data_IF_967001011695
#
_entry.id   IF_967001011695
#
_cell.length_a   1.000
_cell.length_b   1.000
_cell.length_c   1.000
_cell.angle_alpha   90.00
_cell.angle_beta   90.00
_cell.angle_gamma   90.00
#
_symmetry.space_group_name_H-M   'P 1'
#
loop_
_entity.id
_entity.type
_entity.pdbx_description
1 polymer ?
#
# COMPACT_ATOMS: atom_id res chain seq x y z
N UNK A 1 -58.15 -51.13 68.60
CA UNK A 1 -58.88 -49.82 69.00
C UNK A 1 -58.74 -48.93 68.38
N UNK A 2 -60.05 -48.84 67.75
CA UNK A 2 -60.09 -47.59 66.55
C UNK A 2 -59.98 -47.56 65.07
N UNK A 3 -60.59 -47.86 64.04
CA UNK A 3 -60.14 -47.29 62.83
C UNK A 3 -60.73 -46.37 63.13
N UNK A 4 -59.66 -45.40 62.09
CA UNK A 4 -60.59 -44.03 61.76
C UNK A 4 -60.41 -43.59 60.44
N UNK A 5 -61.38 -43.31 60.01
CA UNK A 5 -62.24 -43.25 58.73
C UNK A 5 -61.16 -42.42 57.29
N UNK A 6 -61.17 -43.46 56.23
CA UNK A 6 -60.47 -42.57 55.23
C UNK A 6 -61.92 -41.51 54.44
N UNK A 7 -61.09 -40.43 54.48
CA UNK A 7 -61.44 -38.97 54.10
C UNK A 7 -61.32 -39.43 52.58
N UNK A 8 -62.11 -39.12 51.85
CA UNK A 8 -62.50 -39.54 50.59
C UNK A 8 -61.92 -37.58 49.68
N UNK A 9 -60.52 -38.02 48.95
CA UNK A 9 -60.66 -36.56 48.51
C UNK A 9 -60.87 -36.09 46.89
N UNK A 10 -61.18 -37.05 46.51
CA UNK A 10 -61.67 -36.50 45.18
C UNK A 10 -63.43 -36.41 45.10
N UNK A 11 -63.93 -35.65 45.45
CA UNK A 11 -65.08 -34.69 45.47
C UNK A 11 -64.85 -33.61 44.50
N UNK A 12 -64.53 -33.76 42.72
CA UNK A 12 -65.09 -32.47 42.10
C UNK A 12 -66.45 -31.93 42.62
N UNK A 13 -66.05 -30.99 42.64
CA UNK A 13 -67.46 -29.59 42.62
C UNK A 13 -67.51 -29.70 41.05
N UNK A 14 -68.78 -29.95 40.56
CA UNK A 14 -69.06 -29.66 39.20
C UNK A 14 -69.64 -28.04 39.47
N UNK A 15 -68.42 -27.45 39.13
CA UNK A 15 -68.91 -26.25 38.70
C UNK A 15 -70.08 -25.79 37.91
N UNK A 16 -70.57 -25.53 37.36
CA UNK A 16 -71.68 -24.63 36.70
C UNK A 16 -70.78 -24.02 35.88
N UNK A 17 -70.32 -24.23 34.77
CA UNK A 17 -69.65 -23.83 33.90
C UNK A 17 -70.96 -22.15 33.58
N UNK A 18 -70.42 -20.73 33.84
CA UNK A 18 -71.01 -19.72 33.38
C UNK A 18 -71.91 -19.47 32.10
N UNK A 19 -72.64 -20.24 31.26
CA UNK A 19 -73.21 -20.13 30.18
C UNK A 19 -72.71 -18.69 29.54
N UNK A 20 -72.77 -17.53 30.09
CA UNK A 20 -72.11 -16.20 29.49
C UNK A 20 -70.79 -16.15 29.21
N UNK A 21 -69.87 -16.94 30.29
CA UNK A 21 -68.29 -17.12 30.37
C UNK A 21 -68.09 -18.32 28.94
N UNK A 22 -68.78 -19.46 28.79
CA UNK A 22 -68.40 -20.05 27.71
C UNK A 22 -69.00 -19.45 26.42
N UNK A 23 -70.07 -18.68 26.06
CA UNK A 23 -70.43 -17.58 25.42
C UNK A 23 -69.39 -16.34 24.70
N UNK A 24 -68.91 -16.09 25.79
CA UNK A 24 -67.79 -14.81 25.67
C UNK A 24 -66.13 -15.38 24.84
N UNK A 25 -66.17 -16.80 25.33
CA UNK A 25 -64.69 -16.97 24.80
C UNK A 25 -65.04 -17.88 23.33
N UNK A 26 -66.30 -18.28 23.55
CA UNK A 26 -66.91 -18.47 21.97
C UNK A 26 -66.84 -17.78 20.75
N UNK A 27 -66.94 -16.57 21.26
CA UNK A 27 -67.20 -14.88 20.66
C UNK A 27 -65.32 -14.67 20.22
N UNK A 28 -64.60 -14.69 21.39
CA UNK A 28 -63.08 -14.79 21.00
C UNK A 28 -62.73 -15.48 20.25
N UNK A 29 -62.92 -16.69 20.21
CA UNK A 29 -62.28 -17.63 19.77
C UNK A 29 -62.83 -17.54 18.04
N UNK A 30 -64.42 -16.86 17.66
CA UNK A 30 -65.05 -16.94 16.35
C UNK A 30 -64.22 -15.42 15.97
N UNK A 31 -63.98 -14.30 16.29
CA UNK A 31 -63.13 -13.40 16.32
C UNK A 31 -61.49 -13.26 15.72
N UNK A 32 -61.02 -14.47 16.49
CA UNK A 32 -59.67 -15.22 16.21
C UNK A 32 -59.88 -15.30 15.11
N UNK A 33 -60.51 -16.63 14.62
CA UNK A 33 -60.56 -17.20 13.50
C UNK A 33 -61.06 -16.45 12.46
N UNK A 34 -61.80 -15.34 12.41
CA UNK A 34 -62.08 -14.20 11.27
C UNK A 34 -60.68 -13.35 11.24
N UNK A 35 -60.14 -13.14 12.40
CA UNK A 35 -59.00 -12.44 12.29
C UNK A 35 -57.88 -13.01 11.35
N UNK A 36 -57.74 -14.43 11.74
CA UNK A 36 -57.02 -15.41 11.26
C UNK A 36 -57.37 -15.55 9.34
N UNK A 37 -58.69 -16.07 9.34
CA UNK A 37 -59.01 -15.89 7.98
C UNK A 37 -58.37 -14.12 6.91
N UNK A 38 -59.07 -12.67 7.38
CA UNK A 38 -58.53 -11.97 6.69
C UNK A 38 -57.56 -11.54 6.72
N UNK A 39 -56.25 -12.45 7.67
CA UNK A 39 -54.82 -12.18 7.17
C UNK A 39 -54.48 -13.18 6.13
N UNK A 40 -55.18 -14.77 6.00
CA UNK A 40 -55.05 -15.16 4.88
C UNK A 40 -55.66 -14.86 3.73
N UNK A 41 -56.43 -14.17 3.86
CA UNK A 41 -56.90 -13.24 2.17
C UNK A 41 -56.32 -12.37 2.03
N UNK A 42 -55.35 -11.43 2.89
CA UNK A 42 -54.98 -10.13 2.52
C UNK A 42 -55.69 -9.25 2.65
N UNK A 43 -56.36 -9.25 3.33
CA UNK A 43 -57.56 -7.96 3.91
C UNK A 43 -57.22 -7.15 4.89
N UNK A 44 -56.17 -7.95 5.68
CA UNK A 44 -55.70 -7.65 7.22
C UNK A 44 -54.06 -7.88 6.83
N UNK A 45 -53.18 -7.01 6.80
CA UNK A 45 -51.67 -6.65 7.15
C UNK A 45 -51.30 -6.62 8.47
N UNK A 46 -50.50 -8.15 8.96
CA UNK A 46 -50.17 -7.84 10.06
C UNK A 46 -49.33 -7.32 10.91
N UNK A 47 -49.16 -6.79 11.82
CA UNK A 47 -48.87 -5.26 12.15
C UNK A 47 -46.84 -5.38 12.87
N UNK A 48 -46.77 -6.82 12.36
CA UNK A 48 -45.25 -6.79 12.96
C UNK A 48 -44.80 -7.79 11.43
N UNK A 49 -45.44 -7.49 10.12
CA UNK A 49 -44.38 -7.79 9.24
C UNK A 49 -43.38 -6.74 9.23
N UNK A 50 -41.71 -6.94 8.87
CA UNK A 50 -41.24 -6.03 9.16
C UNK A 50 -41.26 -5.16 7.67
N UNK A 51 -40.99 -3.83 7.31
CA UNK A 51 -41.23 -3.35 6.46
C UNK A 51 -40.20 -3.98 5.46
N UNK A 52 -40.09 -4.84 4.14
CA UNK A 52 -38.93 -5.25 3.30
C UNK A 52 -38.04 -3.90 3.22
N UNK A 53 -37.08 -3.86 3.78
CA UNK A 53 -35.59 -3.00 4.09
C UNK A 53 -35.72 -2.35 2.55
N UNK A 54 -35.72 -1.69 2.00
CA UNK A 54 -35.80 -1.44 0.57
C UNK A 54 -33.96 -1.36 0.17
N UNK A 55 -34.57 -2.51 -0.83
CA UNK A 55 -33.32 -3.00 -1.38
C UNK A 55 -32.33 -1.56 -2.25
N UNK A 56 -31.28 -1.55 -1.55
CA UNK A 56 -29.89 -0.45 -2.01
C UNK A 56 -30.01 -0.71 -3.41
N UNK A 57 -30.09 0.15 -3.97
CA UNK A 57 -29.80 0.35 -5.53
C UNK A 57 -28.56 0.77 -5.99
N UNK A 58 -28.20 0.37 -6.91
CA UNK A 58 -26.81 0.31 -7.41
C UNK A 58 -25.99 2.15 -7.62
N UNK A 59 -26.88 2.73 -7.84
CA UNK A 59 -26.28 4.44 -7.27
C UNK A 59 -26.47 4.71 -5.73
N UNK A 60 -26.93 3.85 -4.87
CA UNK A 60 -26.52 4.00 -3.54
C UNK A 60 -25.32 3.27 -3.40
N UNK A 61 -24.87 2.52 -3.53
CA UNK A 61 -23.34 1.89 -3.87
C UNK A 61 -22.68 3.36 -4.05
N UNK A 62 -22.64 3.76 -5.59
CA UNK A 62 -21.77 4.20 -6.18
C UNK A 62 -21.40 5.40 -5.23
N UNK A 63 -22.58 5.92 -4.51
CA UNK A 63 -22.39 7.49 -4.11
C UNK A 63 -21.67 7.29 -2.27
N UNK A 64 -21.97 5.51 -1.99
CA UNK A 64 -21.10 5.50 -1.20
C UNK A 64 -19.61 5.10 -0.97
N UNK A 65 -19.26 4.61 -2.66
CA UNK A 65 -18.18 4.56 -2.84
C UNK A 65 -17.10 5.95 -3.09
N UNK A 66 -18.22 6.55 -3.40
CA UNK A 66 -17.59 8.34 -4.07
C UNK A 66 -17.42 9.02 -2.32
N UNK A 67 -17.76 8.98 -1.96
CA UNK A 67 -17.94 9.37 -0.23
C UNK A 67 -17.06 8.41 0.66
N UNK A 68 -16.78 7.76 0.22
CA UNK A 68 -15.39 6.55 1.01
C UNK A 68 -14.28 7.03 0.18
N UNK A 69 -14.14 7.56 -1.03
CA UNK A 69 -13.13 7.92 -1.82
C UNK A 69 -12.87 9.55 -1.57
N UNK A 70 -13.35 9.94 -1.27
CA UNK A 70 -13.44 11.61 -0.99
C UNK A 70 -13.20 11.43 0.35
N UNK A 71 -13.71 10.80 1.27
CA UNK A 71 -12.69 10.88 2.60
C UNK A 71 -11.11 9.95 2.74
N UNK A 72 -10.87 9.44 1.76
CA UNK A 72 -9.78 8.84 1.73
C UNK A 72 -9.49 7.29 2.05
N UNK A 73 -10.38 6.61 2.03
CA UNK A 73 -10.79 5.38 3.01
C UNK A 73 -11.46 4.89 1.78
N UNK A 74 -9.89 4.16 0.75
CA UNK A 74 -10.12 3.82 -0.68
C UNK A 74 -10.59 2.10 -0.86
N UNK A 75 -10.02 1.44 0.86
CA UNK A 75 -10.43 0.07 0.79
C UNK A 75 -12.02 0.01 0.72
N UNK A 76 -12.39 0.68 1.55
CA UNK A 76 -14.30 0.70 1.47
C UNK A 76 -14.44 1.05 0.15
N UNK A 77 -14.19 2.15 -0.04
CA UNK A 77 -14.68 2.95 -1.61
C UNK A 77 -14.57 1.65 -2.67
N UNK A 78 -13.57 0.46 -2.57
CA UNK A 78 -13.36 -0.78 -3.65
C UNK A 78 -14.60 -1.50 -3.14
N UNK A 79 -14.77 -2.12 -1.79
CA UNK A 79 -15.72 -2.26 -1.63
C UNK A 79 -17.20 -2.09 -1.93
N UNK A 80 -17.61 -0.75 -1.93
CA UNK A 80 -18.65 -0.33 -2.42
C UNK A 80 -19.29 -0.02 -3.92
N UNK A 81 -18.26 0.11 -4.80
CA UNK A 81 -18.41 -0.34 -6.12
C UNK A 81 -18.24 -1.78 -6.70
N UNK A 82 -17.55 -2.77 -5.56
CA UNK A 82 -17.97 -3.88 -6.21
C UNK A 82 -19.36 -4.42 -5.94
N UNK A 83 -19.94 -3.92 -4.76
CA UNK A 83 -21.09 -4.35 -4.02
C UNK A 83 -22.34 -3.44 -5.63
N UNK A 84 -21.83 -2.69 -6.09
CA UNK A 84 -22.59 -1.76 -7.26
C UNK A 84 -22.31 -2.61 -8.28
N UNK A 85 -21.42 -3.25 -8.55
CA UNK A 85 -21.26 -4.02 -9.34
C UNK A 85 -21.49 -5.76 -9.69
N UNK A 86 -22.14 -6.36 -8.37
CA UNK A 86 -22.83 -7.05 -8.21
C UNK A 86 -24.38 -6.78 -8.58
N UNK A 87 -24.92 -5.68 -8.52
CA UNK A 87 -26.01 -5.57 -9.01
C UNK A 87 -26.16 -4.81 -10.66
N UNK A 88 -24.68 -4.36 -10.96
CA UNK A 88 -25.31 -3.89 -12.08
C UNK A 88 -23.37 -4.59 -13.11
N UNK A 89 -23.27 -5.95 -13.64
CA UNK A 89 -21.99 -6.28 -13.46
C UNK A 89 -21.05 -5.67 -14.69
N UNK A 90 -22.27 -5.30 -15.81
CA UNK A 90 -21.32 -5.02 -17.65
C UNK A 90 -21.40 -3.36 -17.11
N UNK A 91 -21.44 -2.73 -15.73
CA UNK A 91 -21.51 -1.20 -15.97
C UNK A 91 -19.94 -0.80 -16.33
N UNK A 92 -19.55 -0.37 -17.38
CA UNK A 92 -18.46 0.46 -17.72
C UNK A 92 -17.91 1.11 -16.58
N UNK A 93 -18.73 2.44 -16.78
CA UNK A 93 -18.64 3.45 -15.64
C UNK A 93 -18.08 2.74 -14.47
N UNK A 94 -18.57 2.30 -14.07
CA UNK A 94 -18.46 1.55 -12.29
C UNK A 94 -17.24 0.97 -12.35
N UNK A 95 -16.85 0.40 -13.28
CA UNK A 95 -15.45 -0.80 -13.69
C UNK A 95 -14.33 0.14 -13.60
N UNK A 96 -14.86 1.55 -14.61
CA UNK A 96 -13.51 2.38 -14.59
C UNK A 96 -13.31 3.11 -13.79
N UNK A 97 -14.13 3.89 -12.18
CA UNK A 97 -13.94 4.42 -11.14
C UNK A 97 -13.53 3.45 -10.38
N UNK A 98 -13.94 2.42 -10.16
CA UNK A 98 -13.26 0.77 -9.65
C UNK A 98 -11.76 0.71 -9.82
N UNK A 99 -11.49 0.47 -11.28
CA UNK A 99 -9.59 0.44 -11.66
C UNK A 99 -9.13 1.82 -10.91
N UNK A 100 -9.07 2.84 -11.32
CA UNK A 100 -8.77 4.21 -11.20
C UNK A 100 -8.57 4.31 -9.92
N UNK A 101 -9.57 3.81 -8.58
CA UNK A 101 -9.70 4.32 -7.08
C UNK A 101 -8.22 2.32 -6.61
N UNK A 102 -8.47 1.61 -7.54
CA UNK A 102 -7.54 0.18 -6.98
C UNK A 102 -5.90 0.95 -7.32
N UNK A 103 -5.56 1.53 -8.28
CA UNK A 103 -4.56 2.10 -8.44
C UNK A 103 -4.19 3.35 -7.55
N UNK A 104 -5.04 3.94 -6.71
CA UNK A 104 -4.74 4.64 -5.88
C UNK A 104 -4.46 4.01 -4.50
N UNK A 105 -4.75 2.88 -4.52
CA UNK A 105 -4.92 2.19 -3.60
C UNK A 105 -3.70 1.27 -3.52
N UNK A 106 -2.92 0.97 -4.50
CA UNK A 106 -1.54 0.49 -5.09
C UNK A 106 -0.67 1.48 -3.86
N UNK A 107 -0.96 2.64 -4.10
CA UNK A 107 0.52 3.87 -3.89
C UNK A 107 0.32 3.68 -1.99
N UNK A 108 -0.84 3.39 -1.49
CA UNK A 108 -0.60 2.66 0.02
C UNK A 108 -0.43 1.23 -0.11
N UNK A 109 0.04 0.45 -0.72
CA UNK A 109 0.40 -1.17 -0.34
C UNK A 109 2.01 -0.46 0.07
N UNK A 110 2.31 -2.02 0.99
CA UNK A 110 3.87 -1.71 1.90
C UNK A 110 4.72 -2.99 0.98
N UNK A 111 4.18 -3.47 0.58
CA UNK A 111 5.29 -4.23 0.02
C UNK A 111 4.59 -4.33 -1.75
N UNK A 112 6.09 -4.40 -2.78
CA UNK A 112 5.95 -4.39 -3.98
C UNK A 112 4.46 -5.63 -4.39
N UNK A 113 4.75 -6.94 -4.02
CA UNK A 113 3.94 -7.88 -4.47
C UNK A 113 2.68 -7.20 -4.21
N UNK A 114 2.22 -7.05 -3.04
CA UNK A 114 0.46 -6.36 -2.87
C UNK A 114 0.05 -5.25 -3.63
N UNK A 115 1.33 -4.40 -3.82
CA UNK A 115 1.00 -3.46 -5.25
C UNK A 115 0.85 -3.67 -6.45
N UNK A 116 1.81 -5.14 -7.03
CA UNK A 116 1.08 -5.67 -8.26
C UNK A 116 -0.08 -6.40 -8.22
N UNK A 117 -0.37 -6.97 -6.62
CA UNK A 117 -1.65 -8.12 -6.67
C UNK A 117 -2.70 -6.90 -7.38
N UNK A 118 -2.93 -5.60 -6.35
CA UNK A 118 -3.62 -4.52 -6.52
C UNK A 118 -3.85 -3.63 -7.97
N UNK A 119 -2.88 -3.80 -8.53
CA UNK A 119 -2.62 -3.46 -9.78
C UNK A 119 -3.46 -4.52 -10.92
N UNK A 120 -2.93 -5.49 -10.85
CA UNK A 120 -3.42 -6.80 -11.71
C UNK A 120 -4.96 -7.05 -11.73
N UNK A 121 -5.32 -6.55 -10.16
CA UNK A 121 -6.83 -6.74 -10.30
C UNK A 121 -7.52 -5.24 -10.94
N UNK A 122 -6.69 -4.35 -10.86
CA UNK A 122 -7.29 -2.98 -11.66
C UNK A 122 -7.49 -3.51 -12.83
N UNK A 123 -6.67 -4.08 -13.57
CA UNK A 123 -6.60 -4.44 -14.85
C UNK A 123 -7.44 -5.42 -15.25
N UNK A 124 -7.61 -6.53 -14.56
CA UNK A 124 -8.65 -7.43 -14.70
C UNK A 124 -10.03 -6.78 -14.88
N UNK A 125 -10.49 -5.62 -13.95
CA UNK A 125 -11.61 -5.09 -13.86
C UNK A 125 -11.70 -3.84 -15.09
N UNK A 126 -10.64 -3.35 -15.58
CA UNK A 126 -11.27 -2.57 -16.75
C UNK A 126 -10.45 -3.78 -18.07
N UNK A 127 -10.08 -4.40 -17.76
CA UNK A 127 -10.32 -5.68 -19.23
C UNK A 127 -11.73 -5.55 -19.36
N UNK A 128 -12.27 -5.91 -18.34
CA UNK A 128 -14.03 -6.76 -18.64
C UNK A 128 -14.36 -5.71 -18.84
N UNK A 129 -14.23 -4.38 -18.83
CA UNK A 129 -15.20 -3.17 -19.06
C UNK A 129 -14.63 -2.38 -20.56
N UNK A 130 -13.47 -3.07 -21.32
CA UNK A 130 -12.56 -3.09 -22.32
C UNK A 130 -14.04 -4.22 -23.19
N UNK A 131 -13.82 -5.27 -22.72
CA UNK A 131 -14.37 -6.25 -23.29
C UNK A 131 -16.13 -5.92 -23.62
N UNK A 132 -16.62 -5.56 -22.68
CA UNK A 132 -18.19 -4.63 -22.70
C UNK A 132 -18.40 -3.74 -23.92
N UNK A 133 -17.46 -2.72 -23.72
CA UNK A 133 -17.20 -1.18 -24.55
C UNK A 133 -15.87 -1.01 -25.21
N UNK A 134 -15.10 -1.70 -26.15
CA UNK A 134 -13.82 -1.71 -26.80
C UNK A 134 -13.94 -0.23 -27.07
N UNK A 135 -14.25 0.65 -27.61
CA UNK A 135 -14.50 1.85 -28.52
C UNK A 135 -14.95 2.78 -27.08
N UNK A 136 -15.06 2.56 -25.32
CA UNK A 136 -15.17 3.69 -24.78
C UNK A 136 -13.78 4.50 -24.65
N UNK A 137 -13.74 5.71 -24.62
CA UNK A 137 -12.54 6.78 -24.56
C UNK A 137 -12.38 6.64 -23.06
N UNK A 138 -13.12 6.42 -22.31
CA UNK A 138 -13.04 6.52 -20.57
C UNK A 138 -12.20 5.16 -20.12
N UNK A 139 -12.72 4.28 -20.55
CA UNK A 139 -12.69 2.53 -20.17
C UNK A 139 -10.99 2.74 -20.64
N UNK A 140 -10.73 3.35 -21.72
CA UNK A 140 -8.98 2.90 -22.69
C UNK A 140 -8.48 3.81 -21.90
N UNK A 141 -9.02 5.30 -21.57
CA UNK A 141 -7.96 6.19 -20.93
C UNK A 141 -7.93 5.63 -19.66
N UNK A 142 -8.45 4.95 -18.69
CA UNK A 142 -8.29 4.40 -17.66
C UNK A 142 -7.23 3.17 -17.61
N UNK A 143 -7.64 2.42 -18.28
CA UNK A 143 -6.65 1.51 -18.93
C UNK A 143 -5.18 1.23 -19.16
N UNK A 144 -5.25 2.47 -19.87
CA UNK A 144 -3.83 3.10 -20.11
C UNK A 144 -2.88 3.74 -18.55
N UNK A 145 -3.60 3.94 -18.13
CA UNK A 145 -3.12 4.21 -16.94
C UNK A 145 -2.74 3.19 -16.03
N UNK A 146 -4.01 1.97 -15.92
CA UNK A 146 -3.14 0.99 -14.97
C UNK A 146 -2.12 0.16 -15.10
N UNK A 147 -2.40 0.36 -17.57
CA UNK A 147 -1.04 -0.37 -17.51
C UNK A 147 0.27 0.63 -17.56
N UNK A 148 0.15 1.74 -17.29
CA UNK A 148 1.31 2.71 -17.59
C UNK A 148 1.99 2.30 -15.38
N UNK A 149 1.11 1.96 -14.47
CA UNK A 149 1.15 1.54 -13.35
C UNK A 149 1.76 0.56 -13.27
N UNK A 150 1.39 -0.72 -13.99
CA UNK A 150 1.96 -1.66 -14.05
C UNK A 150 3.73 -1.88 -14.93
N UNK A 151 3.65 -1.22 -15.49
CA UNK A 151 5.13 -0.73 -16.31
C UNK A 151 6.14 0.02 -15.52
N UNK A 152 5.45 0.92 -14.66
CA UNK A 152 6.26 1.16 -13.79
C UNK A 152 6.21 0.47 -12.49
N UNK A 153 6.12 -0.79 -12.26
CA UNK A 153 6.23 -1.61 -10.93
C UNK A 153 7.69 -2.70 -11.44
N UNK A 154 8.14 -3.24 -10.08
CA UNK A 154 9.31 -3.72 -10.22
C UNK A 154 8.76 -5.59 -10.75
N UNK A 155 8.75 -5.40 -12.25
CA UNK A 155 8.14 -6.65 -13.57
C UNK A 155 9.77 -6.22 -13.92
N UNK A 156 9.94 -7.65 -14.90
CA UNK A 156 10.83 -8.20 -15.50
C UNK A 156 11.08 -7.28 -16.80
N UNK A 157 12.45 -6.40 -17.42
CA UNK A 157 12.32 -5.55 -18.01
C UNK A 157 11.19 -5.97 -19.69
N UNK A 158 11.11 -6.95 -20.50
CA UNK A 158 10.59 -7.37 -20.85
C UNK A 158 9.02 -7.36 -20.85
N UNK A 159 8.01 -7.51 -20.16
CA UNK A 159 6.64 -7.45 -19.11
C UNK A 159 6.75 -5.49 -19.53
N UNK A 160 7.66 -5.17 -18.31
CA UNK A 160 7.65 -3.55 -18.59
C UNK A 160 7.44 -2.87 -19.57
N UNK A 161 8.03 -3.14 -20.69
CA UNK A 161 8.45 -2.89 -21.86
C UNK A 161 6.68 -2.75 -22.71
N UNK A 162 6.49 -4.73 -22.77
CA UNK A 162 5.48 -4.87 -22.95
C UNK A 162 3.92 -4.05 -22.32
N UNK A 163 3.70 -3.48 -21.24
CA UNK A 163 2.70 -2.92 -20.60
C UNK A 163 2.73 -1.46 -21.04
N UNK A 164 4.13 -0.85 -21.08
CA UNK A 164 4.40 0.39 -22.06
C UNK A 164 3.74 0.98 -23.31
N UNK A 165 3.98 -0.20 -24.17
CA UNK A 165 3.88 0.02 -25.13
C UNK A 165 2.52 -0.22 -25.29
N UNK A 166 1.28 -1.04 -24.87
CA UNK A 166 -0.45 -1.48 -24.29
C UNK A 166 -0.38 0.04 -23.94
N UNK A 167 0.01 0.68 -23.32
CA UNK A 167 -0.38 1.68 -22.27
C UNK A 167 -0.61 3.33 -23.31
N UNK A 168 0.54 3.02 -24.03
CA UNK A 168 0.63 4.49 -24.83
C UNK A 168 -0.36 3.95 -26.70
N UNK A 169 -0.66 2.91 -26.66
CA UNK A 169 -1.53 2.84 -27.82
C UNK A 169 -2.89 3.11 -27.74
N UNK A 170 -3.11 2.64 -25.72
CA UNK A 170 -4.79 2.62 -25.80
C UNK A 170 -4.69 4.19 -25.79
N UNK A 171 -3.89 4.58 -24.74
CA UNK A 171 -4.06 6.28 -24.69
C UNK A 171 -4.50 7.43 -25.75
N UNK A 172 -3.58 6.98 -26.58
CA UNK A 172 -3.84 7.34 -28.06
C UNK A 172 -4.89 6.83 -28.77
N UNK A 173 -5.54 5.93 -28.38
CA UNK A 173 -6.63 5.49 -28.85
C UNK A 173 -8.00 6.19 -28.07
N UNK A 174 -7.84 5.91 -26.90
CA UNK A 174 -9.06 7.17 -26.17
C UNK A 174 -9.06 8.65 -26.64
N UNK A 175 -8.00 9.27 -26.98
CA UNK A 175 -7.94 10.57 -27.12
C UNK A 175 -8.49 10.61 -28.83
N UNK A 176 -8.11 9.17 -29.13
CA UNK A 176 -8.95 9.71 -30.84
C UNK A 176 -10.23 9.61 -30.81
N UNK A 177 -11.23 8.92 -29.56
CA UNK A 177 -12.47 8.64 -29.96
C UNK A 177 -12.68 9.70 -29.08
N UNK A 178 -12.43 10.51 -28.05
CA UNK A 178 -12.97 11.59 -27.45
C UNK A 178 -11.70 12.43 -26.96
N UNK A 179 -11.21 13.50 -28.23
CA UNK A 179 -10.49 14.02 -27.90
C UNK A 179 -10.60 15.71 -26.80
N UNK A 180 -11.63 15.37 -25.78
CA UNK A 180 -12.52 15.76 -24.64
C UNK A 180 -12.00 15.31 -23.55
N UNK A 181 -11.41 13.49 -23.65
CA UNK A 181 -11.21 13.09 -22.54
C UNK A 181 -9.77 14.03 -21.98
N UNK A 182 -9.84 14.36 -20.76
CA UNK A 182 -8.65 15.53 -20.24
C UNK A 182 -8.09 14.26 -19.63
N UNK A 183 -8.57 13.24 -18.94
CA UNK A 183 -7.68 12.18 -18.33
C UNK A 183 -6.98 11.54 -19.08
N UNK A 184 -7.49 11.24 -20.12
CA UNK A 184 -6.85 10.37 -21.20
C UNK A 184 -5.18 10.50 -21.71
N UNK A 185 -5.55 12.51 -21.97
CA UNK A 185 -4.58 13.70 -22.51
C UNK A 185 -3.60 13.34 -21.22
N UNK A 186 -3.98 13.25 -19.77
CA UNK A 186 -3.56 13.49 -18.45
C UNK A 186 -2.23 12.22 -18.56
N UNK A 187 -2.75 11.21 -18.57
CA UNK A 187 -2.12 9.82 -18.69
C UNK A 187 -1.50 9.43 -19.75
N UNK A 188 -1.56 9.98 -20.86
CA UNK A 188 -1.01 9.85 -21.72
C UNK A 188 0.55 10.89 -22.06
N UNK A 189 0.30 11.79 -21.17
CA UNK A 189 1.46 12.87 -21.35
C UNK A 189 2.26 12.06 -19.93
N UNK A 190 1.60 11.72 -19.13
CA UNK A 190 2.60 10.86 -17.91
C UNK A 190 3.28 9.78 -18.51
N UNK A 191 2.47 8.80 -19.30
CA UNK A 191 3.09 7.87 -20.17
C UNK A 191 4.34 8.37 -21.16
N UNK A 192 4.03 9.49 -22.09
CA UNK A 192 5.05 9.84 -22.72
C UNK A 192 6.22 10.77 -21.62
N UNK A 193 6.17 11.59 -20.54
CA UNK A 193 7.29 11.75 -19.39
C UNK A 193 7.46 10.58 -19.34
N UNK A 194 7.90 9.42 -18.84
CA UNK A 194 7.93 8.05 -18.66
C UNK A 194 9.09 7.56 -20.17
N UNK A 195 9.00 7.80 -21.24
CA UNK A 195 9.52 7.38 -21.92
C UNK A 195 10.52 8.30 -22.74
N UNK A 196 10.77 9.51 -21.60
CA UNK A 196 11.91 10.97 -22.13
C UNK A 196 11.39 11.51 -23.66
N UNK A 197 9.79 11.45 -23.69
CA UNK A 197 9.12 12.52 -24.70
C UNK A 197 8.94 13.62 -24.49
N UNK A 198 9.64 14.80 -23.52
CA UNK A 198 9.18 15.64 -22.96
C UNK A 198 8.55 16.60 -23.40
N UNK A 199 8.92 16.78 -24.77
CA UNK A 199 7.95 18.17 -25.42
C UNK A 199 6.59 17.55 -25.78
N UNK A 200 6.59 15.99 -25.96
CA UNK A 200 4.96 15.55 -26.50
C UNK A 200 4.58 15.70 -25.13
N UNK A 201 4.61 15.50 -23.81
CA UNK A 201 4.09 15.02 -22.88
C UNK A 201 3.96 16.59 -22.23
N UNK A 202 4.64 17.66 -22.18
CA UNK A 202 4.30 18.96 -21.87
C UNK A 202 2.79 19.85 -22.90
N UNK A 203 3.10 19.18 -24.53
CA UNK A 203 1.88 19.94 -24.93
C UNK A 203 0.40 18.97 -24.70
N UNK A 204 0.82 17.64 -24.43
CA UNK A 204 -0.69 17.34 -23.89
C UNK A 204 -1.52 17.13 -22.43
N UNK A 205 -0.39 17.95 -21.67
CA UNK A 205 -0.56 18.14 -20.57
C UNK A 205 -1.74 19.20 -20.54
N UNK A 206 -0.52 20.26 -21.29
CA UNK A 206 -1.04 21.86 -21.46
C UNK A 206 -2.66 21.56 -22.24
N UNK A 207 -3.39 21.05 -23.06
CA UNK A 207 -4.35 20.90 -23.52
C UNK A 207 -5.00 20.60 -22.81
N UNK A 208 -4.88 18.96 -21.86
CA UNK A 208 -5.80 18.93 -20.83
C UNK A 208 -6.27 20.38 -19.75
N UNK A 209 -4.71 20.95 -19.05
CA UNK A 209 -5.35 22.08 -18.20
C UNK A 209 -6.35 23.33 -19.14
N UNK A 210 -5.54 24.03 -20.29
CA UNK A 210 -6.57 24.86 -21.10
C UNK A 210 -7.47 24.65 -21.31
N UNK A 211 -8.19 22.98 -21.73
CA UNK A 211 -9.14 22.93 -21.88
C UNK A 211 -10.45 23.13 -20.32
N UNK A 212 -9.78 23.16 -19.14
CA UNK A 212 -10.42 23.50 -17.65
C UNK A 212 -10.26 22.02 -16.96
N UNK A 213 -9.31 21.11 -17.54
CA UNK A 213 -8.64 20.31 -16.48
C UNK A 213 -7.77 20.44 -14.98
N UNK A 214 -7.66 21.52 -14.68
CA UNK A 214 -7.08 22.08 -13.37
C UNK A 214 -8.21 21.55 -12.76
N UNK A 215 -9.45 21.73 -12.56
CA UNK A 215 -10.40 21.24 -11.35
C UNK A 215 -9.92 19.52 -11.80
N UNK A 216 -9.18 18.67 -11.90
CA UNK A 216 -9.08 17.27 -12.39
C UNK A 216 -8.19 17.06 -11.47
N UNK A 217 -8.25 15.91 -10.15
CA UNK A 217 -7.02 15.76 -9.66
C UNK A 217 -5.36 15.41 -10.38
N UNK A 218 -5.87 14.13 -10.72
CA UNK A 218 -4.40 13.67 -11.68
C UNK A 218 -3.94 15.27 -12.63
N UNK A 219 -4.73 15.62 -13.13
CA UNK A 219 -4.30 16.60 -14.42
C UNK A 219 -3.09 17.31 -13.62
N UNK A 220 -3.52 17.70 -12.39
CA UNK A 220 -2.93 18.47 -11.94
C UNK A 220 -1.52 17.82 -10.79
N UNK A 221 -1.59 16.70 -10.69
CA UNK A 221 -0.89 15.71 -10.51
C UNK A 221 0.42 14.94 -11.11
N UNK A 222 -0.25 15.29 -12.97
CA UNK A 222 0.43 14.73 -13.64
C UNK A 222 1.42 16.08 -13.83
N UNK A 223 1.06 16.91 -14.22
CA UNK A 223 1.19 18.72 -14.46
C UNK A 223 2.75 18.75 -13.37
N UNK A 224 2.47 18.50 -12.15
CA UNK A 224 3.63 18.46 -10.79
C UNK A 224 4.27 17.17 -11.21
N UNK A 225 4.47 15.84 -11.39
CA UNK A 225 5.50 15.35 -11.54
C UNK A 225 6.19 15.66 -13.24
N UNK A 226 5.28 16.20 -14.12
CA UNK A 226 6.23 16.58 -15.16
C UNK A 226 7.35 17.67 -14.89
N UNK A 227 6.84 19.04 -14.03
CA UNK A 227 7.75 19.83 -13.45
C UNK A 227 8.83 19.22 -12.44
N UNK A 228 8.71 18.45 -11.75
CA UNK A 228 9.65 17.23 -11.25
C UNK A 228 10.71 16.62 -11.52
N UNK A 229 10.66 16.31 -12.95
CA UNK A 229 11.12 15.53 -14.12
C UNK A 229 12.31 16.56 -14.51
N UNK A 230 11.61 17.52 -14.90
CA UNK A 230 12.55 18.75 -15.16
C UNK A 230 13.28 19.43 -14.44
N UNK A 231 13.28 19.05 -13.24
CA UNK A 231 13.55 19.62 -11.55
C UNK A 231 13.49 21.15 -11.11
N UNK A 232 12.02 21.54 -11.70
CA UNK A 232 11.38 22.55 -11.00
C UNK A 232 10.59 22.42 -9.80
N UNK A 233 11.56 21.57 -8.88
CA UNK A 233 10.83 21.46 -7.85
C UNK A 233 10.01 22.62 -6.79
N UNK A 234 10.04 23.33 -7.18
CA UNK A 234 8.76 24.66 -6.43
C UNK A 234 7.58 24.56 -7.17
N UNK A 235 7.50 24.91 -8.62
CA UNK A 235 6.38 24.63 -9.35
C UNK A 235 6.04 23.19 -9.34
N UNK A 236 6.43 22.12 -8.99
CA UNK A 236 6.02 20.59 -9.09
C UNK A 236 5.25 20.95 -7.34
N UNK A 237 5.71 21.08 -6.59
CA UNK A 237 5.20 21.52 -5.04
C UNK A 237 3.81 22.36 -5.67
N UNK A 238 3.43 23.56 -5.84
CA UNK A 238 2.79 24.44 -5.95
C UNK A 238 1.66 23.57 -6.72
N UNK A 239 2.01 22.78 -7.83
CA UNK A 239 0.78 22.02 -8.73
C UNK A 239 0.90 20.61 -7.78
N UNK A 240 1.41 19.85 -7.27
CA UNK A 240 1.02 18.68 -6.01
C UNK A 240 0.29 19.38 -4.98
N UNK A 241 0.06 20.47 -4.09
CA UNK A 241 -0.45 21.44 -3.61
C UNK A 241 -1.72 21.75 -3.96
N UNK A 242 -2.35 22.11 -5.18
CA UNK A 242 -3.22 22.08 -5.96
C UNK A 242 -4.10 20.57 -5.96
N UNK A 243 -3.55 19.46 -6.47
CA UNK A 243 -3.80 18.58 -6.66
C UNK A 243 -4.43 17.61 -4.98
N UNK A 244 -3.70 18.60 -3.60
CA UNK A 244 -3.93 17.94 -2.67
C UNK A 244 -5.14 18.78 -2.30
N UNK A 245 -5.84 19.83 -2.74
CA UNK A 245 -6.61 20.57 -2.41
C UNK A 245 -7.74 20.21 -2.75
N UNK A 246 -7.99 19.67 -4.32
CA UNK A 246 -9.08 18.79 -4.42
C UNK A 246 -9.06 17.13 -4.01
N UNK A 247 -7.90 16.77 -3.67
CA UNK A 247 -8.40 15.25 -2.89
C UNK A 247 -7.35 15.34 -1.66
N UNK A 248 -8.09 16.19 -0.43
CA UNK A 248 -7.63 16.46 0.31
C UNK A 248 -7.15 14.93 1.42
N UNK A 249 -7.61 13.89 1.26
CA UNK A 249 -7.45 12.68 2.02
C UNK A 249 -6.72 11.68 1.56
N UNK A 250 -6.01 11.84 0.19
CA UNK A 250 -4.82 11.21 -0.45
C UNK A 250 -3.91 11.62 -0.38
N UNK A 251 -3.19 10.42 0.79
CA UNK A 251 -2.12 10.51 1.65
C UNK A 251 -0.53 10.59 1.18
N UNK A 252 -0.73 9.89 -0.22
CA UNK A 252 0.05 10.07 -1.08
C UNK A 252 0.77 11.41 -1.40
N UNK A 253 0.12 12.09 -1.91
CA UNK A 253 -0.14 13.42 -2.52
C UNK A 253 0.71 14.36 -1.34
N UNK A 254 0.62 14.13 -0.41
CA UNK A 254 1.02 15.07 1.06
C UNK A 254 2.90 13.98 1.12
N UNK A 255 2.84 12.67 1.19
CA UNK A 255 4.41 12.40 0.63
C UNK A 255 5.36 12.44 0.03
N UNK A 256 4.36 13.12 -1.47
CA UNK A 256 5.11 13.65 -2.65
C UNK A 256 6.13 15.34 -2.31
N UNK A 257 5.08 15.59 -1.46
CA UNK A 257 5.26 17.21 -1.31
C UNK A 257 6.61 16.93 -0.71
N UNK A 258 5.98 16.52 0.63
CA UNK A 258 7.43 16.04 1.56
C UNK A 258 8.48 15.45 0.78
N UNK A 259 8.74 15.13 0.48
CA UNK A 259 9.67 14.09 -0.75
C UNK A 259 10.52 15.30 -1.39
N UNK A 260 9.59 16.08 -2.08
CA UNK A 260 10.58 17.67 -2.69
C UNK A 260 10.85 18.19 -1.83
N UNK A 261 10.34 19.04 -0.72
CA UNK A 261 10.66 19.46 0.38
C UNK A 261 11.95 19.06 1.20
N UNK A 262 12.28 17.71 1.23
CA UNK A 262 13.47 17.50 1.51
C UNK A 262 14.25 17.36 1.00
N UNK A 263 13.93 17.19 -0.66
CA UNK A 263 14.96 17.15 -1.54
C UNK A 263 15.45 19.06 -1.60
N UNK A 264 14.93 19.91 -1.86
CA UNK A 264 14.78 21.32 -1.58
C UNK A 264 15.66 21.76 0.02
N UNK A 265 15.67 20.81 0.75
CA UNK A 265 16.59 21.16 2.68
C UNK A 265 17.41 20.69 2.12
N UNK A 266 18.30 20.41 0.72
CA UNK A 266 19.90 20.26 0.78
C UNK A 266 20.48 21.45 0.28
N UNK A 267 19.61 22.54 0.12
CA UNK A 267 19.81 23.52 -0.62
C UNK A 267 19.56 24.49 1.11
N UNK A 268 18.18 24.61 1.38
CA UNK A 268 17.80 25.58 2.42
C UNK A 268 17.03 24.55 3.68
N UNK A 269 18.12 24.57 4.89
CA UNK A 269 17.80 23.48 5.62
C UNK A 269 16.35 23.90 6.21
N UNK A 270 15.83 24.92 6.32
CA UNK A 270 14.50 25.40 6.68
C UNK A 270 13.30 24.68 5.98
N UNK A 271 13.61 23.81 4.98
CA UNK A 271 13.01 23.38 4.09
C UNK A 271 12.76 21.54 4.57
N UNK A 272 13.42 21.48 5.62
CA UNK A 272 13.28 20.00 5.83
C UNK A 272 12.56 19.70 7.14
N UNK A 273 11.85 21.02 7.69
CA UNK A 273 10.48 21.13 8.37
C UNK A 273 9.31 21.50 8.24
N UNK A 274 9.61 22.14 6.81
CA UNK A 274 8.45 21.90 6.03
C UNK A 274 7.95 20.74 5.35
N UNK A 275 9.05 19.38 4.66
CA UNK A 275 8.82 18.03 4.88
C UNK A 275 8.25 17.51 5.67
N UNK A 276 8.99 17.45 6.89
CA UNK A 276 8.06 16.98 8.54
C UNK A 276 6.48 16.99 8.55
N UNK A 277 6.35 18.66 8.23
CA UNK A 277 4.96 18.86 8.81
C UNK A 277 4.46 18.21 7.22
N UNK A 278 4.34 17.70 6.10
CA UNK A 278 3.90 17.13 5.00
C UNK A 278 3.58 15.75 5.14
N UNK A 279 4.84 15.05 5.64
CA UNK A 279 4.63 13.79 6.22
C UNK A 279 3.63 13.27 7.53
N UNK A 280 4.38 14.53 8.29
CA UNK A 280 3.19 14.10 9.63
C UNK A 280 1.48 14.56 9.78
N UNK A 281 1.65 15.16 8.61
CA UNK A 281 0.16 15.07 8.06
C UNK A 281 -0.24 13.74 7.33
N UNK A 282 0.13 13.24 6.79
CA UNK A 282 0.37 12.01 5.70
C UNK A 282 0.09 10.80 6.67
N UNK A 283 1.20 10.82 7.72
CA UNK A 283 0.86 10.14 8.79
C UNK A 283 -0.69 10.37 9.63
N UNK A 284 -0.97 11.34 9.94
CA UNK A 284 -2.27 11.82 10.56
C UNK A 284 -3.38 11.08 10.30
N UNK A 285 -2.89 11.76 8.99
CA UNK A 285 -4.40 10.85 7.99
C UNK A 285 -4.97 9.51 7.55
N UNK A 286 -3.32 8.55 7.84
CA UNK A 286 -3.86 7.31 7.80
C UNK A 286 -4.06 6.84 9.57
N UNK A 287 -3.38 7.25 9.86
CA UNK A 287 -4.13 6.93 11.66
C UNK A 287 -5.48 6.93 11.86
N UNK A 288 -6.19 8.44 11.56
CA UNK A 288 -7.37 8.76 11.28
C UNK A 288 -8.41 7.93 10.41
N UNK A 289 -7.73 6.94 9.20
CA UNK A 289 -8.96 6.46 8.81
C UNK A 289 -8.20 4.86 8.70
N UNK A 290 -7.08 4.36 9.95
CA UNK A 290 -6.62 3.39 10.21
C UNK A 290 -6.17 2.52 9.49
N UNK A 291 -5.13 3.05 8.57
CA UNK A 291 -4.65 2.67 7.35
C UNK A 291 -2.90 2.61 8.33
N UNK A 292 -2.27 1.61 8.04
CA UNK A 292 -1.03 0.99 8.51
C UNK A 292 0.05 1.12 7.06
N UNK A 293 0.08 2.28 6.98
CA UNK A 293 1.16 2.95 6.15
C UNK A 293 2.55 3.31 6.58
N UNK A 294 3.50 2.54 6.74
CA UNK A 294 5.17 2.98 6.96
C UNK A 294 5.68 3.88 6.31
N UNK A 295 5.10 4.17 5.20
CA UNK A 295 6.13 5.13 4.30
C UNK A 295 6.39 6.27 4.66
N UNK A 296 5.24 7.17 5.42
CA UNK A 296 5.36 8.65 6.21
C UNK A 296 6.65 8.63 7.26
N UNK A 297 6.07 7.74 8.22
CA UNK A 297 7.50 7.55 9.35
C UNK A 297 8.84 7.40 8.68
N UNK A 298 8.84 6.33 7.76
CA UNK A 298 10.37 6.02 7.28
C UNK A 298 10.62 7.23 6.10
N UNK A 299 10.08 8.14 5.93
CA UNK A 299 10.09 9.49 5.11
C UNK A 299 11.08 10.48 6.58
N UNK A 300 10.09 10.53 7.49
CA UNK A 300 10.38 11.30 9.01
C UNK A 300 11.62 10.98 9.05
N UNK A 301 11.93 9.53 9.36
CA UNK A 301 13.06 9.00 9.64
C UNK A 301 14.41 9.44 8.48
N UNK A 302 14.13 9.21 7.49
CA UNK A 302 14.99 10.03 6.40
C UNK A 302 15.70 11.17 6.44
N UNK A 303 14.28 12.17 7.01
CA UNK A 303 14.29 13.51 6.73
C UNK A 303 15.03 13.74 8.04
N UNK A 304 15.20 13.21 9.59
CA UNK A 304 15.88 13.64 10.33
C UNK A 304 17.40 13.20 10.50
N UNK A 305 17.79 12.25 9.76
CA UNK A 305 19.12 11.52 9.41
C UNK A 305 19.98 12.64 8.72
N UNK A 306 18.98 13.52 7.82
CA UNK A 306 19.75 14.34 7.09
C UNK A 306 20.25 16.04 7.62
N UNK A 307 18.95 16.54 8.62
CA UNK A 307 18.86 17.11 9.67
C UNK A 307 19.96 16.68 11.11
N UNK A 308 20.71 15.32 11.18
CA UNK A 308 21.51 15.05 12.04
C UNK A 308 20.91 14.85 13.45
N UNK A 309 19.40 14.90 13.48
CA UNK A 309 18.53 14.69 14.33
C UNK A 309 18.53 12.65 14.60
N UNK A 310 19.79 12.41 14.94
CA UNK A 310 19.61 10.81 15.02
C UNK A 310 18.58 10.15 15.97
N UNK A 311 18.40 10.78 17.24
CA UNK A 311 17.62 9.81 17.76
C UNK A 311 16.16 9.90 17.47
N UNK A 312 15.59 11.23 16.91
CA UNK A 312 14.29 11.06 16.19
C UNK A 312 14.09 10.38 15.09
N UNK A 313 15.44 9.98 14.23
CA UNK A 313 15.02 9.21 12.98
C UNK A 313 15.18 8.23 13.54
N UNK A 314 15.68 7.39 14.48
CA UNK A 314 15.60 6.01 14.72
C UNK A 314 14.13 5.86 15.80
N UNK A 315 13.68 6.65 15.79
CA UNK A 315 12.42 6.56 16.74
C UNK A 315 11.37 5.91 15.73
N UNK A 316 11.56 6.89 14.66
CA UNK A 316 10.41 7.10 13.48
C UNK A 316 10.94 5.83 12.33
N UNK A 317 11.88 5.69 12.16
CA UNK A 317 12.41 3.94 11.36
C UNK A 317 11.92 2.89 12.57
N UNK A 318 11.68 3.07 13.57
CA UNK A 318 11.62 1.56 14.27
C UNK A 318 9.59 2.06 14.20
N UNK A 319 9.56 3.02 14.37
CA UNK A 319 7.71 3.02 14.03
C UNK A 319 7.33 2.43 12.69
N UNK A 320 8.28 3.15 11.52
CA UNK A 320 7.68 2.27 10.52
C UNK A 320 7.76 0.68 10.36
N UNK A 321 8.83 0.31 10.99
CA UNK A 321 9.23 -1.47 11.31
C UNK A 321 7.95 -1.89 12.01
N UNK A 322 7.34 -0.79 13.28
CA UNK A 322 6.60 -1.99 13.96
C UNK A 322 5.05 -2.14 13.31
N UNK A 323 4.66 -0.90 12.17
CA UNK A 323 3.58 -1.17 10.73
C UNK A 323 3.42 -2.09 10.31
N UNK A 324 4.95 -2.55 9.33
CA UNK A 324 5.20 -3.28 8.60
C UNK A 324 6.45 -4.29 8.96
N UNK A 325 6.36 -5.08 9.63
CA UNK A 325 7.51 -6.15 10.27
C UNK A 325 7.98 -7.48 9.44
N UNK A 326 7.02 -7.33 8.14
CA UNK A 326 7.48 -8.19 7.07
C UNK A 326 8.56 -8.07 5.90
N UNK A 327 8.81 -6.38 6.21
CA UNK A 327 9.50 -5.88 4.63
C UNK A 327 11.06 -6.19 5.46
N UNK A 328 11.43 -6.71 4.10
CA UNK A 328 13.00 -6.96 4.26
C UNK A 328 13.48 -5.84 4.08
N UNK A 329 13.11 -5.01 2.91
CA UNK A 329 13.55 -3.58 2.75
C UNK A 329 13.57 -2.34 4.00
N UNK A 330 12.27 -2.65 4.62
CA UNK A 330 12.19 -1.68 5.94
C UNK A 330 13.50 -2.09 6.86
N UNK A 331 13.56 -3.61 7.10
CA UNK A 331 14.72 -3.72 7.69
C UNK A 331 16.72 -3.41 7.45
N UNK A 332 16.20 -3.18 6.11
CA UNK A 332 17.16 -2.45 5.30
C UNK A 332 17.49 -1.19 5.39
N UNK A 333 16.87 -0.25 5.55
CA UNK A 333 16.46 1.09 5.66
C UNK A 333 16.59 1.75 7.46
N UNK A 334 15.80 0.72 7.75
CA UNK A 334 15.76 0.97 9.43
C UNK A 334 17.70 0.44 9.69
N UNK A 335 18.67 -0.69 9.16
CA UNK A 335 19.61 -0.70 9.96
C UNK A 335 20.69 0.21 8.88
N UNK A 336 20.50 1.35 7.88
CA UNK A 336 21.25 2.03 7.72
C UNK A 336 20.72 3.19 8.69
N UNK A 337 19.91 3.52 8.85
CA UNK A 337 19.36 4.71 9.59
C UNK A 337 20.35 4.44 11.06
N UNK A 338 19.90 3.30 11.38
CA UNK A 338 20.83 2.85 13.08
C UNK A 338 22.42 3.41 12.47
N UNK A 339 22.78 2.50 11.75
CA UNK A 339 24.20 2.92 11.32
C UNK A 339 24.46 4.12 11.58
N UNK A 340 23.78 5.15 10.56
CA UNK A 340 24.20 6.63 10.64
C UNK A 340 24.05 7.07 12.34
N UNK A 341 23.02 6.60 12.75
CA UNK A 341 22.91 6.74 14.19
C UNK A 341 23.68 6.63 15.06
N UNK A 342 25.09 5.83 14.46
CA UNK A 342 26.05 5.10 15.75
C UNK A 342 25.75 3.40 16.34
N UNK A 343 24.21 3.77 16.50
CA UNK A 343 23.51 1.99 16.94
C UNK A 343 24.31 1.36 16.13
N UNK A 344 25.73 1.08 15.65
CA UNK A 344 26.42 0.34 15.21
C UNK A 344 25.53 -1.68 15.31
N UNK A 345 25.38 -2.07 17.04
CA UNK A 345 24.74 -3.15 17.14
C UNK A 345 23.82 -3.38 16.72
N UNK A 346 22.34 -2.60 16.70
CA UNK A 346 21.30 -2.47 16.23
C UNK A 346 21.09 -2.48 15.09
N UNK A 347 22.02 -1.99 14.52
CA UNK A 347 22.15 -2.02 12.38
C UNK A 347 22.81 -2.97 12.06
N UNK A 348 23.45 -4.14 13.06
CA UNK A 348 23.85 -5.24 12.67
C UNK A 348 22.70 -6.00 12.50
N UNK A 349 22.11 -6.40 13.07
CA UNK A 349 20.72 -7.09 13.69
C UNK A 349 19.70 -6.81 12.54
N UNK A 350 19.55 -5.51 12.17
CA UNK A 350 18.24 -5.29 11.14
C UNK A 350 18.87 -5.73 10.22
N UNK A 351 20.64 -4.97 9.60
CA UNK A 351 21.39 -5.12 8.12
C UNK A 351 21.03 -6.70 7.98
N UNK A 352 21.34 -7.59 8.90
CA UNK A 352 21.35 -9.10 8.64
C UNK A 352 19.93 -9.64 8.01
N UNK A 353 18.77 -9.84 8.64
CA UNK A 353 17.52 -9.86 8.45
C UNK A 353 17.51 -9.10 6.78
N UNK A 354 17.73 -8.15 6.41
CA UNK A 354 17.70 -7.67 5.40
C UNK A 354 18.46 -8.18 4.16
N UNK A 355 19.98 -8.70 4.45
CA UNK A 355 21.11 -8.94 3.57
C UNK A 355 21.13 -10.57 3.34
N UNK A 356 20.67 -10.94 4.74
CA UNK A 356 21.08 -12.56 4.69
C UNK A 356 19.76 -13.22 5.49
N UNK A 357 18.55 -12.57 5.64
CA UNK A 357 17.43 -13.21 5.95
C UNK A 357 17.71 -13.42 7.54
N UNK A 358 16.83 -13.53 8.06
CA UNK A 358 16.54 -14.03 9.54
C UNK A 358 15.19 -14.75 10.14
N UNK A 359 15.59 -15.42 10.92
CA UNK A 359 14.44 -17.03 11.48
C UNK A 359 13.42 -15.92 12.11
N UNK A 360 12.43 -16.49 12.79
CA UNK A 360 11.57 -15.68 13.52
C UNK A 360 12.62 -15.42 15.15
N UNK A 361 13.12 -16.33 15.68
CA UNK A 361 13.90 -15.80 17.20
C UNK A 361 15.32 -14.16 16.34
N UNK A 362 15.71 -14.63 15.30
CA UNK A 362 16.52 -13.30 15.34
C UNK A 362 15.70 -12.19 14.65
N UNK A 363 14.78 -11.85 13.63
CA UNK A 363 13.76 -10.58 13.50
C UNK A 363 13.16 -10.58 14.85
N UNK A 364 12.90 -11.28 16.15
CA UNK A 364 12.28 -10.78 17.28
C UNK A 364 13.39 -9.93 17.80
N UNK A 365 14.90 -10.79 17.77
CA UNK A 365 15.90 -10.34 18.32
C UNK A 365 16.23 -8.42 17.10
N UNK A 366 15.99 -8.67 16.74
CA UNK A 366 16.19 -7.37 15.73
C UNK A 366 15.21 -6.70 15.97
N UNK A 367 13.71 -6.77 16.49
CA UNK A 367 12.83 -5.97 16.74
C UNK A 367 12.71 -5.44 18.10
N UNK A 368 13.63 -5.93 18.68
CA UNK A 368 13.89 -5.67 20.31
C UNK A 368 12.48 -6.23 21.10
N UNK A 369 12.13 -7.26 20.45
CA UNK A 369 10.97 -8.29 21.38
C UNK A 369 11.27 -9.22 22.36
N UNK A 370 11.08 -8.95 23.68
CA UNK A 370 10.55 -9.88 24.29
C UNK A 370 9.68 -9.77 25.42
N UNK A 371 8.48 -11.17 25.76
CA UNK A 371 9.26 -12.56 24.73
C UNK A 371 8.85 -12.35 23.50
N UNK A 372 9.61 -12.93 22.46
CA UNK A 372 9.19 -13.41 20.88
C UNK A 372 7.47 -13.73 20.94
N UNK A 373 7.05 -13.30 20.59
CA UNK A 373 5.32 -14.01 20.56
C UNK A 373 5.21 -13.81 18.83
N UNK A 374 6.47 -13.48 18.09
CA UNK A 374 5.34 -13.72 16.64
C UNK A 374 6.71 -14.56 15.63
N UNK A 375 6.12 -15.21 14.86
CA UNK A 375 6.65 -16.04 14.12
C UNK A 375 7.21 -15.65 12.29
N UNK A 376 7.53 -14.38 12.91
CA UNK A 376 7.59 -13.86 11.25
C UNK A 376 9.65 -14.03 10.76
N UNK A 377 9.40 -14.38 9.87
CA UNK A 377 10.68 -15.06 9.09
C UNK A 377 10.71 -13.83 7.53
N UNK A 378 12.47 -13.22 8.01
CA UNK A 378 12.74 -12.55 6.72
C UNK A 378 13.24 -12.98 5.57
N UNK A 379 13.15 -12.99 4.58
CA UNK A 379 13.65 -13.24 3.39
C UNK A 379 14.90 -12.82 2.94
N UNK A 380 16.07 -12.92 2.64
CA UNK A 380 17.12 -11.82 2.23
C UNK A 380 16.61 -11.47 1.17
N UNK A 381 17.36 -9.49 0.81
CA UNK A 381 16.95 -9.13 -0.50
C UNK A 381 17.94 -9.37 -1.09
N UNK A 382 17.72 -9.31 -2.62
CA UNK A 382 18.87 -9.83 -3.57
C UNK A 382 19.21 -8.68 -3.90
N UNK A 383 20.98 -8.61 -4.06
CA UNK A 383 22.22 -7.67 -4.43
C UNK A 383 21.83 -7.50 -5.74
N UNK A 384 21.27 -5.54 -5.47
CA UNK A 384 20.69 -4.65 -6.84
C UNK A 384 21.32 -3.74 -6.81
N UNK A 385 21.73 -2.78 -7.94
CA UNK A 385 21.48 -1.24 -7.70
C UNK A 385 21.04 -0.32 -6.49
N UNK A 386 19.67 -0.99 -6.22
CA UNK A 386 18.86 -0.20 -4.80
C UNK A 386 19.19 -1.08 -3.58
N UNK A 387 19.71 -1.73 -3.56
CA UNK A 387 20.06 -3.00 -1.95
C UNK A 387 21.76 -3.08 -2.04
N UNK A 388 22.66 -2.40 -3.03
CA UNK A 388 23.87 -2.59 -2.53
C UNK A 388 24.50 -1.50 -1.56
N UNK A 389 23.48 -0.76 -1.27
CA UNK A 389 23.60 0.20 -0.01
C UNK A 389 23.61 -0.71 1.30
N UNK A 390 22.58 -1.35 1.73
CA UNK A 390 22.33 -2.66 2.55
C UNK A 390 23.64 -3.58 2.54
N UNK A 391 24.29 -3.93 1.89
CA UNK A 391 25.32 -4.51 1.68
C UNK A 391 26.87 -4.83 1.98
N UNK A 392 26.44 -2.93 1.47
CA UNK A 392 28.13 -2.67 1.98
C UNK A 392 27.98 -1.67 3.36
N UNK A 393 26.89 -1.68 3.97
CA UNK A 393 26.62 -1.22 4.86
C UNK A 393 26.28 -2.26 6.26
N UNK A 394 26.11 -3.02 6.16
CA UNK A 394 26.25 -4.28 6.53
C UNK A 394 27.91 -5.07 7.51
N UNK A 395 28.54 -5.42 5.89
CA UNK A 395 29.62 -5.66 5.42
C UNK A 395 30.68 -4.64 6.41
N UNK A 396 30.18 -2.96 6.73
CA UNK A 396 31.64 -2.27 7.24
C UNK A 396 30.72 -1.87 8.44
N UNK A 397 29.51 -2.75 8.92
CA UNK A 397 29.20 -2.80 10.47
C UNK A 397 29.77 -4.23 11.13
N UNK A 398 29.95 -4.86 10.56
CA UNK A 398 30.87 -6.20 10.78
C UNK A 398 32.29 -5.79 11.17
N UNK A 399 32.75 -5.19 10.13
CA UNK A 399 34.17 -4.96 10.47
C UNK A 399 34.61 -4.51 11.40
N UNK A 400 33.59 -3.11 11.40
CA UNK A 400 34.02 -2.26 12.30
C UNK A 400 33.52 -2.79 14.21
N UNK A 401 32.73 -3.96 14.17
CA UNK A 401 32.11 -4.35 15.13
C UNK A 401 33.27 -5.44 15.65
N UNK A 402 33.98 -5.67 14.51
CA UNK A 402 35.05 -6.90 14.80
C UNK A 402 36.11 -7.13 16.08
N UNK A 403 35.85 -7.76 17.05
CA UNK A 403 36.79 -8.26 18.17
C UNK A 403 37.53 -9.34 17.82
N UNK A 404 39.12 -9.28 17.79
CA UNK A 404 39.48 -10.44 17.97
C UNK A 404 39.59 -11.37 19.19
N UNK A 405 39.05 -12.35 18.81
CA UNK A 405 39.02 -13.90 20.21
C UNK A 405 37.46 -13.38 20.66
N UNK A 406 36.85 -12.64 20.37
CA UNK A 406 35.21 -12.72 21.01
C UNK A 406 34.24 -12.24 19.94
N UNK A 407 33.97 -11.85 18.73
CA UNK A 407 33.77 -12.14 17.52
C UNK A 407 34.29 -12.00 16.55
N UNK A 408 34.52 -12.80 15.15
CA UNK A 408 35.09 -13.16 14.68
C UNK A 408 33.67 -12.36 12.99
N UNK A 409 33.71 -11.27 13.43
CA UNK A 409 32.37 -10.75 12.58
C UNK A 409 33.55 -10.71 10.93
N UNK A 410 34.87 -10.65 10.97
CA UNK A 410 35.49 -10.15 9.72
C UNK A 410 35.24 -11.75 8.75
N UNK A 411 35.10 -13.40 9.59
CA UNK A 411 34.56 -13.44 8.40
C UNK A 411 33.50 -13.78 7.42
N UNK A 412 32.51 -13.40 8.34
CA UNK A 412 30.74 -13.39 7.21
C UNK A 412 31.21 -11.92 6.62
N UNK A 413 32.04 -10.67 7.45
CA UNK A 413 32.24 -9.48 6.25
C UNK A 413 33.06 -9.86 4.91
N UNK A 414 33.87 -10.79 4.85
CA UNK A 414 34.22 -11.36 4.05
C UNK A 414 33.56 -11.97 2.86
N UNK A 415 32.39 -12.70 3.69
CA UNK A 415 31.38 -13.40 2.56
C UNK A 415 30.58 -12.62 1.95
N UNK A 416 29.89 -11.42 2.66
CA UNK A 416 29.45 -10.38 1.97
C UNK A 416 30.20 -9.05 1.14
N UNK A 417 31.40 -8.58 1.30
CA UNK A 417 32.27 -8.24 0.73
C UNK A 417 32.96 -8.42 -0.97
N UNK A 418 32.61 -10.19 -1.42
CA UNK A 418 32.80 -10.93 -2.08
C UNK A 418 31.67 -11.12 -3.00
N UNK A 419 30.51 -11.19 -2.40
CA UNK A 419 29.13 -10.88 -3.31
C UNK A 419 28.84 -9.60 -3.61
N UNK A 420 29.29 -8.46 -3.26
CA UNK A 420 29.64 -7.10 -3.77
C UNK A 420 30.52 -7.08 -4.98
N UNK A 421 31.79 -7.40 -4.78
CA UNK A 421 32.67 -7.53 -5.94
C UNK A 421 32.43 -8.93 -7.20
N UNK A 422 31.44 -9.43 -6.86
CA UNK A 422 31.39 -10.35 -7.93
C UNK A 422 30.02 -9.57 -9.36
N UNK A 423 29.61 -8.35 -8.53
CA UNK A 423 28.62 -7.77 -9.26
C UNK A 423 28.90 -6.38 -9.45
N UNK A 424 29.53 -6.00 -8.76
CA UNK A 424 29.81 -4.24 -8.50
C UNK A 424 31.14 -4.10 -8.64
N UNK A 425 32.05 -4.84 -9.14
CA UNK A 425 33.82 -4.59 -9.60
C UNK A 425 33.83 -3.42 -10.34
N UNK A 426 32.78 -2.77 -10.99
CA UNK A 426 33.15 -2.15 -12.13
C UNK A 426 32.57 -0.55 -11.44
N UNK A 427 32.09 -0.99 -10.23
CA UNK A 427 31.20 0.57 -9.58
C UNK A 427 32.59 1.27 -8.54
N UNK A 428 33.37 2.18 -8.64
CA UNK A 428 34.46 3.12 -8.23
C UNK A 428 34.23 3.14 -6.63
N UNK A 429 33.04 3.68 -6.66
CA UNK A 429 32.53 4.37 -5.28
C UNK A 429 32.16 3.17 -4.36
N UNK A 430 31.05 1.78 -4.49
CA UNK A 430 30.98 1.29 -4.06
C UNK A 430 32.62 0.33 -3.66
N UNK A 431 33.20 0.22 -4.46
CA UNK A 431 34.67 -0.60 -4.06
C UNK A 431 35.50 0.26 -3.44
N UNK A 432 35.18 1.53 -3.38
CA UNK A 432 35.90 2.29 -2.61
C UNK A 432 35.77 2.25 -1.56
N UNK A 433 34.01 1.96 -0.65
CA UNK A 433 33.94 1.68 0.85
C UNK A 433 34.29 0.27 1.10
N UNK A 434 33.88 -0.96 -0.07
CA UNK A 434 34.29 -2.46 0.42
C UNK A 434 35.91 -2.44 0.59
N UNK A 435 36.93 -2.18 -0.04
CA UNK A 435 38.40 -2.19 0.42
C UNK A 435 38.26 -1.51 1.85
N UNK A 436 37.97 0.15 1.82
CA UNK A 436 38.11 0.69 2.93
C UNK A 436 37.93 -0.25 4.05
N UNK A 437 36.57 -0.79 4.42
CA UNK A 437 36.40 -1.76 5.02
C UNK A 437 37.12 -3.40 5.45
N UNK A 438 37.46 -3.64 4.39
CA UNK A 438 38.59 -5.42 3.88
C UNK A 438 39.72 -5.17 4.46
N UNK A 439 40.62 -3.51 4.65
CA UNK A 439 41.46 -3.22 5.67
C UNK A 439 40.93 -3.23 6.84
N UNK A 440 40.00 -2.80 7.55
CA UNK A 440 39.85 -3.18 9.05
C UNK A 440 40.57 -4.63 9.30
N UNK A 441 39.50 -5.83 8.47
CA UNK A 441 39.32 -6.78 9.14
C UNK A 441 40.62 -7.64 8.44
N UNK A 442 41.82 -7.45 7.30
CA UNK A 442 42.64 -7.82 6.54
C UNK A 442 42.51 -8.97 5.74
N UNK A 443 41.27 -8.25 5.24
CA UNK A 443 40.58 -8.86 4.19
C UNK A 443 41.66 -8.89 3.09
N UNK A 444 42.66 -9.96 2.72
CA UNK A 444 42.87 -10.45 0.89
C UNK A 444 41.94 -11.04 -0.07
N UNK A 445 41.54 -9.57 -1.09
CA UNK A 445 40.57 -10.02 -2.00
C UNK A 445 40.39 -11.09 -2.83
N UNK A 446 41.87 -11.80 -2.81
CA UNK A 446 42.46 -12.59 -3.27
C UNK A 446 42.47 -14.23 -2.82
N UNK A 447 41.63 -14.44 -1.70
CA UNK A 447 42.09 -15.29 -0.77
C UNK A 447 41.10 -16.27 -0.82
N UNK A 448 40.93 -17.21 -1.50
CA UNK A 448 40.40 -18.15 -1.54
C UNK A 448 39.50 -18.33 -0.76
N UNK A 449 38.49 -18.26 0.12
CA UNK A 449 38.39 -18.62 1.57
C UNK A 449 37.53 -20.36 1.27
N UNK A 450 37.85 -20.74 2.78
CA UNK A 450 37.31 -22.27 2.49
C UNK A 450 35.36 -22.65 2.07
N UNK A 451 35.61 -23.42 1.35
CA UNK A 451 34.04 -23.35 0.58
C UNK A 451 33.32 -24.23 1.59
N UNK A 452 32.94 -23.98 2.52
CA UNK A 452 31.69 -25.03 3.81
C UNK A 452 31.98 -23.59 5.04
N UNK A 453 30.42 -23.22 4.43
CA UNK A 453 29.36 -23.19 4.62
C UNK A 453 28.28 -22.88 4.19
N UNK A 454 27.39 -24.18 4.20
CA UNK A 454 26.14 -24.20 3.07
C UNK A 454 25.57 -23.27 3.53
N UNK A 455 24.71 -22.32 2.58
CA UNK A 455 23.53 -21.11 2.80
C UNK A 455 22.34 -21.91 3.18
N UNK A 456 21.41 -21.76 4.27
CA UNK A 456 20.25 -22.48 4.39
C UNK A 456 19.78 -23.46 3.36
N UNK A 457 19.83 -23.89 3.04
CA UNK A 457 18.76 -24.97 2.33
C UNK A 457 17.61 -24.26 2.12
N UNK A 458 17.29 -23.84 1.28
CA UNK A 458 16.15 -23.13 0.57
C UNK A 458 14.84 -24.40 0.60
N UNK A 459 13.96 -24.35 1.82
CA UNK A 459 12.76 -25.24 1.88
C UNK A 459 12.03 -24.54 1.83
N UNK A 460 11.71 -24.98 0.35
CA UNK A 460 10.65 -24.67 -0.19
C UNK A 460 10.39 -23.59 -1.57
N UNK A 461 10.31 -23.88 -2.71
CA UNK A 461 10.48 -22.96 -3.42
C UNK A 461 9.72 -21.66 -3.06
N UNK A 462 10.59 -20.74 -3.16
CA UNK A 462 9.88 -19.45 -3.13
C UNK A 462 9.08 -18.47 -4.54
N UNK A 463 7.86 -18.53 -4.11
CA UNK A 463 6.95 -17.58 -4.56
C UNK A 463 8.29 -16.44 -5.02
N UNK A 464 8.04 -15.81 -5.99
CA UNK A 464 9.62 -14.49 -6.23
C UNK A 464 8.97 -13.57 -5.35
N UNK A 465 9.74 -13.27 -4.80
CA UNK A 465 9.42 -11.72 -3.46
C UNK A 465 9.78 -10.61 -5.02
N UNK A 466 8.49 -9.33 -5.25
CA UNK A 466 8.95 -8.57 -6.10
C UNK A 466 10.03 -7.45 -4.95
N UNK A 467 11.08 -6.96 -5.48
CA UNK A 467 11.79 -5.64 -5.18
C UNK A 467 11.17 -4.57 -5.34
N UNK A 468 10.81 -3.71 -4.22
CA UNK A 468 10.44 -2.12 -4.66
C UNK A 468 10.82 -1.19 -5.60
N UNK A 469 9.78 -0.55 -6.47
CA UNK A 469 10.30 -0.02 -7.34
C UNK A 469 10.51 1.69 -6.26
N UNK A 470 12.19 1.45 -6.32
CA UNK A 470 11.80 3.08 -5.88
C UNK A 470 11.37 4.17 -5.62
N UNK A 471 10.34 4.81 -5.02
CA UNK A 471 10.37 6.44 -5.26
C UNK A 471 11.93 6.60 -6.13
N UNK A 472 11.93 7.10 -7.12
CA UNK A 472 12.79 7.54 -7.70
C UNK A 472 13.53 8.72 -7.11
N UNK A 473 14.43 8.29 -6.15
CA UNK A 473 15.32 9.60 -5.54
C UNK A 473 16.55 9.72 -5.92
N UNK A 474 16.67 10.81 -7.25
CA UNK A 474 17.86 10.58 -8.11
C UNK A 474 19.28 10.96 -7.39
N UNK A 475 19.82 9.50 -7.02
CA UNK A 475 21.02 9.75 -6.86
C UNK A 475 21.93 11.11 -7.40
N UNK A 476 21.86 12.01 -6.75
CA UNK A 476 23.10 13.26 -6.99
C UNK A 476 24.63 12.38 -6.95
N UNK A 477 25.03 12.75 -8.59
CA UNK A 477 25.92 12.58 -8.93
C UNK A 477 26.69 13.63 -8.61
N UNK A 478 27.95 13.87 -7.68
CA UNK A 478 29.02 15.09 -7.34
C UNK A 478 29.00 15.39 -9.10
N UNK A 479 28.52 16.49 -9.78
CA UNK A 479 29.60 17.12 -10.69
C UNK A 479 30.40 17.70 -10.49
N UNK A 480 31.59 17.95 -10.65
CA UNK A 480 32.76 18.79 -10.31
C UNK A 480 32.78 20.43 -10.29
#
# INVERSE_FOLDING_TARGET
MYIDERKNLFRNPRGSSNPYFVMAILLVVVALVAVVRAFAQGEIWPPFIPTPTPTRTVNSFVIEGDTHFEAGSLDKAIQSYQQALVLEPNNSHIRANLATIMVYSSYTMTTDQERLDRLNQALEVIDLAKADEPNNSEVLGVRANVLSSLANSNLPEAEQKEYRIQAESEALIAIQLDNNNLLAKAYYAEILMDQFKYEQANDYISQAREAGGESLMDVCRIQAYIYEMFRDYNLAIDWYIKASDIAPNLTFLYNRIGVLYRYLGQFDESRYETALEYFAKAAGLNNQLGIDDPIPYMAIANTYIRMGEAMAASRNAYRALEINPYNSDTYGQVGVIYYRARNYEGSLQMLRCAVMGCDAEQSCLAREEDPCETDIVISPLPLTNTTVLYYYTYGSALAGLHRPGLDDNCAEAAVVFRMIREKFSDNPDVMSIVTASENICNINPNEVLPTETPLPTQVGTPTPIPTETPMFIPTLTPTP
#
